data_IF_205913847599
#
_entry.id   IF_205913847599
#
_cell.length_a   1.000
_cell.length_b   1.000
_cell.length_c   1.000
_cell.angle_alpha   90.00
_cell.angle_beta   90.00
_cell.angle_gamma   90.00
#
_symmetry.space_group_name_H-M   'P 1'
#
loop_
_entity.id
_entity.type
_entity.pdbx_description
1 polymer ?
#
# COMPACT_ATOMS: atom_id res chain seq x y z
N UNK A 1 0.66 18.43 12.76
CA UNK A 1 0.36 17.32 12.14
C UNK A 1 1.49 16.93 10.91
N UNK A 2 2.52 15.15 11.71
CA UNK A 2 2.98 15.13 10.41
C UNK A 2 2.21 13.53 9.87
N UNK A 3 3.30 13.20 8.49
CA UNK A 3 2.66 12.38 7.73
C UNK A 3 3.44 11.26 7.78
N UNK A 4 3.30 9.84 8.46
CA UNK A 4 4.48 8.49 8.27
C UNK A 4 3.69 7.97 7.67
N UNK A 5 4.56 6.90 6.50
CA UNK A 5 3.87 4.85 6.26
C UNK A 5 4.50 4.30 6.25
N UNK A 6 3.60 3.07 6.18
CA UNK A 6 4.38 1.77 6.17
C UNK A 6 3.37 0.64 5.66
N UNK A 7 3.61 0.04 4.76
CA UNK A 7 2.60 -1.13 4.42
C UNK A 7 3.17 -2.52 4.50
N UNK A 8 2.17 -3.49 4.43
CA UNK A 8 2.69 -4.91 4.27
C UNK A 8 2.81 -5.17 6.06
N UNK A 9 2.10 -5.13 6.88
CA UNK A 9 2.39 -5.08 8.44
C UNK A 9 2.02 -6.69 8.68
N UNK A 10 1.11 -7.34 8.01
CA UNK A 10 0.78 -8.91 7.95
C UNK A 10 0.47 -9.24 9.11
N UNK A 11 -0.20 -8.77 9.78
CA UNK A 11 -0.66 -8.86 10.96
C UNK A 11 -1.25 -10.21 11.23
N UNK A 12 -1.42 -11.10 12.34
CA UNK A 12 -2.33 -12.20 12.48
C UNK A 12 -2.43 -13.08 13.81
N UNK A 13 -3.17 -12.32 14.31
CA UNK A 13 -3.33 -12.64 15.89
C UNK A 13 -4.54 -13.39 16.32
N UNK A 14 -5.52 -13.59 15.51
CA UNK A 14 -6.36 -14.24 15.66
C UNK A 14 -5.81 -15.82 15.22
N UNK A 15 -5.54 -16.32 13.84
CA UNK A 15 -4.75 -16.90 13.45
C UNK A 15 -3.09 -16.80 13.09
N UNK A 16 -1.97 -17.21 14.13
CA UNK A 16 -0.82 -16.97 13.75
C UNK A 16 -0.50 -17.27 12.38
N UNK A 17 0.38 -17.07 11.75
CA UNK A 17 0.93 -17.22 10.31
C UNK A 17 2.53 -16.30 10.91
N UNK A 18 3.73 -17.20 10.87
CA UNK A 18 4.68 -16.92 11.20
C UNK A 18 5.39 -16.23 10.23
N UNK A 19 5.75 -14.86 10.03
CA UNK A 19 6.28 -14.52 9.01
C UNK A 19 7.70 -14.63 8.81
N UNK A 20 8.51 -14.91 9.65
CA UNK A 20 9.65 -15.40 9.94
C UNK A 20 10.29 -16.81 8.94
N UNK A 21 9.01 -17.29 8.43
CA UNK A 21 9.22 -18.11 7.73
C UNK A 21 9.74 -17.42 5.86
N UNK A 22 9.59 -16.32 5.60
CA UNK A 22 9.88 -15.68 4.73
C UNK A 22 11.38 -14.53 5.22
N UNK A 23 12.23 -14.87 6.10
CA UNK A 23 13.07 -14.31 6.44
C UNK A 23 13.49 -14.41 7.60
N UNK A 24 14.40 -14.29 8.19
CA UNK A 24 14.33 -14.08 9.89
C UNK A 24 14.13 -12.47 10.41
N UNK A 25 14.76 -12.09 9.14
CA UNK A 25 14.15 -10.31 9.67
C UNK A 25 12.87 -10.33 10.36
N UNK A 26 11.95 -10.65 9.38
CA UNK A 26 9.99 -10.35 9.78
C UNK A 26 10.10 -11.17 11.38
N UNK A 27 11.06 -11.92 12.43
CA UNK A 27 10.62 -11.89 13.90
C UNK A 27 10.18 -10.64 14.28
N UNK A 28 9.27 -11.50 15.24
CA UNK A 28 8.55 -10.27 16.14
C UNK A 28 8.42 -9.20 15.58
N UNK A 29 8.03 -8.75 14.04
CA UNK A 29 7.58 -7.48 13.15
C UNK A 29 6.46 -6.82 13.84
N UNK A 30 5.56 -7.12 14.29
CA UNK A 30 4.47 -6.53 14.88
C UNK A 30 5.03 -5.79 16.06
N UNK A 31 5.89 -6.03 16.76
CA UNK A 31 6.25 -5.57 17.99
C UNK A 31 7.25 -4.49 17.71
N UNK A 32 8.17 -4.68 16.62
CA UNK A 32 9.07 -3.98 15.98
C UNK A 32 8.26 -2.51 15.63
N UNK A 33 7.13 -2.86 14.53
CA UNK A 33 6.14 -1.91 14.12
C UNK A 33 5.88 -0.80 14.94
N UNK A 34 5.19 -1.60 16.02
CA UNK A 34 4.69 -0.76 17.48
C UNK A 34 5.80 -0.06 18.16
N UNK A 35 6.87 -0.45 18.34
CA UNK A 35 8.10 0.26 19.14
C UNK A 35 8.55 1.24 18.20
N UNK A 36 9.06 1.41 17.03
CA UNK A 36 8.78 2.14 15.71
C UNK A 36 8.06 3.26 15.89
N UNK A 37 6.72 3.37 15.90
CA UNK A 37 5.84 3.70 15.97
C UNK A 37 6.09 4.36 17.15
N UNK A 38 5.41 4.22 18.40
CA UNK A 38 5.63 4.64 19.33
C UNK A 38 6.11 5.39 19.97
N UNK A 39 7.58 5.18 19.31
CA UNK A 39 8.58 6.49 19.54
C UNK A 39 8.90 7.51 18.48
N UNK A 40 7.88 7.47 17.53
CA UNK A 40 7.65 8.37 16.48
C UNK A 40 6.63 9.07 16.38
N UNK A 41 5.86 8.65 16.56
CA UNK A 41 4.35 8.96 16.31
C UNK A 41 3.96 9.79 17.21
N UNK A 42 2.96 10.86 17.22
CA UNK A 42 2.31 11.40 18.38
C UNK A 42 0.55 11.35 18.48
N UNK A 43 -0.10 11.60 19.26
CA UNK A 43 -1.69 11.48 18.91
C UNK A 43 -2.15 12.59 17.65
N UNK A 44 -1.45 13.02 17.25
CA UNK A 44 -1.78 14.63 16.62
C UNK A 44 -1.02 13.85 15.10
N UNK A 45 -0.38 13.11 14.87
CA UNK A 45 0.41 12.39 13.78
C UNK A 45 -0.46 11.89 12.68
N UNK A 46 -0.09 11.07 11.30
CA UNK A 46 -0.86 10.37 10.15
C UNK A 46 0.12 9.10 10.49
N UNK A 47 -0.35 7.92 10.43
CA UNK A 47 0.22 6.55 10.22
C UNK A 47 -0.66 6.60 8.94
N UNK A 48 -0.10 6.18 7.44
CA UNK A 48 -0.20 5.62 6.27
C UNK A 48 0.40 4.42 6.41
N UNK A 49 -0.90 3.19 6.51
CA UNK A 49 -1.20 1.24 6.36
C UNK A 49 -1.83 1.24 4.92
N UNK A 50 -0.13 1.08 3.81
CA UNK A 50 -0.27 1.02 2.96
C UNK A 50 -0.75 -0.69 2.00
N UNK A 51 -1.76 -1.08 2.66
CA UNK A 51 -2.43 -2.72 2.37
C UNK A 51 -1.68 -3.52 2.91
N UNK A 52 -1.95 -4.29 2.82
CA UNK A 52 -1.51 -6.14 3.33
C UNK A 52 -1.31 -5.89 4.97
N UNK A 53 -2.58 -5.85 5.66
CA UNK A 53 -2.46 -5.28 7.30
C UNK A 53 -2.92 -6.64 7.49
N UNK A 54 -3.59 -7.55 7.54
CA UNK A 54 -3.83 -8.61 7.79
C UNK A 54 -4.03 -10.37 7.15
N UNK A 55 -3.48 -11.22 7.40
CA UNK A 55 -3.71 -12.88 6.93
C UNK A 55 -5.17 -12.95 7.30
N UNK A 56 -5.98 -12.37 8.18
CA UNK A 56 -7.06 -12.86 8.13
C UNK A 56 -8.23 -13.25 6.99
N UNK A 57 -8.83 -14.31 7.07
CA UNK A 57 -9.44 -14.45 5.79
C UNK A 57 -11.16 -14.25 5.88
N UNK A 58 -11.33 -13.88 6.83
CA UNK A 58 -12.95 -13.72 6.99
C UNK A 58 -12.75 -12.22 7.78
N UNK A 59 -13.59 -11.44 8.46
CA UNK A 59 -14.11 -9.83 8.81
C UNK A 59 -14.23 -10.63 10.50
N UNK A 60 -14.33 -11.79 11.07
CA UNK A 60 -14.62 -12.08 12.56
C UNK A 60 -13.23 -12.72 12.94
N UNK A 61 -12.57 -12.58 11.85
CA UNK A 61 -11.03 -12.90 12.32
C UNK A 61 -10.13 -11.94 11.92
N UNK A 62 -9.96 -10.81 11.58
CA UNK A 62 -9.90 -9.45 11.48
C UNK A 62 -9.46 -8.62 12.63
N UNK A 63 -10.56 -8.68 13.55
CA UNK A 63 -10.71 -7.89 14.98
C UNK A 63 -9.73 -7.69 16.10
N UNK A 64 -9.09 -8.63 16.48
CA UNK A 64 -7.68 -8.50 17.25
C UNK A 64 -6.99 -7.08 16.32
N UNK A 65 -6.61 -7.73 15.09
CA UNK A 65 -5.75 -7.02 14.23
C UNK A 65 -5.32 -5.80 13.75
N UNK A 66 -6.96 -5.14 13.84
CA UNK A 66 -7.25 -4.15 13.74
C UNK A 66 -7.65 -3.07 15.29
N UNK A 67 -8.11 -4.16 16.22
CA UNK A 67 -7.60 -3.49 17.85
C UNK A 67 -5.80 -3.22 17.68
N UNK A 68 -5.02 -4.09 17.36
CA UNK A 68 -3.81 -4.05 17.52
C UNK A 68 -3.69 -2.67 16.81
N UNK A 69 -3.78 -1.99 15.60
CA UNK A 69 -4.16 -0.79 15.10
C UNK A 69 -4.44 0.25 15.53
N UNK A 70 -5.96 0.03 16.58
CA UNK A 70 -6.28 1.21 16.75
C UNK A 70 -5.33 1.77 18.13
N UNK A 71 -4.79 1.14 18.99
CA UNK A 71 -3.72 0.97 19.68
C UNK A 71 -2.66 2.28 19.23
N UNK A 72 -2.46 1.76 18.30
CA UNK A 72 -1.01 3.16 17.90
C UNK A 72 -1.62 4.27 17.78
N UNK A 73 -0.43 5.40 18.30
CA UNK A 73 -1.00 6.71 18.24
C UNK A 73 -1.30 7.34 17.23
N UNK A 74 -1.65 8.50 17.14
CA UNK A 74 -2.54 8.79 16.04
C UNK A 74 -3.76 8.84 15.33
N UNK A 75 -3.91 9.23 14.13
CA UNK A 75 -5.19 8.83 13.01
C UNK A 75 -4.29 7.79 12.10
N UNK A 76 -5.11 6.16 11.60
CA UNK A 76 -4.21 5.49 11.03
C UNK A 76 -5.22 5.55 9.59
N UNK A 77 -4.29 5.72 8.06
CA UNK A 77 -5.49 5.98 7.22
C UNK A 77 -4.92 4.68 6.40
N UNK A 78 -5.86 3.29 6.18
CA UNK A 78 -5.77 2.20 5.63
C UNK A 78 -6.47 1.97 4.24
N UNK A 79 -5.87 1.26 3.56
CA UNK A 79 -6.31 1.00 1.79
C UNK A 79 -5.98 -0.39 2.17
N UNK A 80 -6.78 -1.32 1.13
CA UNK A 80 -6.70 -2.56 0.99
C UNK A 80 -5.33 -2.89 0.42
N UNK A 81 -4.92 -4.29 0.97
CA UNK A 81 -3.96 -5.13 -0.21
C UNK A 81 -4.39 -6.15 -1.03
N UNK A 82 -3.87 -6.82 -1.46
CA UNK A 82 -4.12 -8.40 -2.08
C UNK A 82 -4.05 -9.39 -0.74
N UNK A 83 -3.27 -9.35 -0.14
CA UNK A 83 -3.78 -10.37 1.40
C UNK A 83 -5.46 -9.97 2.15
N UNK A 84 -5.58 -9.07 2.02
CA UNK A 84 -6.67 -8.52 3.10
C UNK A 84 -8.17 -9.44 2.47
N UNK A 85 -7.88 -10.29 2.39
CA UNK A 85 -9.29 -10.97 1.82
C UNK A 85 -10.57 -10.59 3.05
N UNK A 86 -10.40 -10.56 4.10
CA UNK A 86 -11.50 -9.87 5.19
C UNK A 86 -12.20 -8.70 4.66
N UNK A 87 -11.45 -7.44 3.93
CA UNK A 87 -11.90 -6.77 3.22
C UNK A 87 -13.06 -6.78 1.99
N UNK A 88 -14.12 -6.99 2.80
CA UNK A 88 -15.14 -6.98 2.12
C UNK A 88 -15.69 -5.86 0.76
N UNK A 89 -16.21 -5.01 1.95
CA UNK A 89 -16.84 -3.62 1.40
C UNK A 89 -16.02 -2.09 2.44
N UNK A 90 -15.89 -1.06 1.70
CA UNK A 90 -15.91 0.05 2.50
C UNK A 90 -16.59 0.53 3.90
N UNK A 91 -17.68 0.22 3.37
CA UNK A 91 -19.16 0.75 4.46
C UNK A 91 -18.56 -0.83 5.21
N UNK A 92 -18.56 -1.30 5.20
CA UNK A 92 -18.09 -2.70 6.70
C UNK A 92 -17.22 -2.72 7.18
N UNK A 93 -16.14 -2.11 6.35
CA UNK A 93 -15.24 -1.92 7.49
C UNK A 93 -14.46 -0.80 8.30
N UNK A 94 -15.28 0.47 7.41
CA UNK A 94 -16.35 1.35 8.39
C UNK A 94 -16.79 1.01 9.52
N UNK A 95 -17.89 0.18 9.18
CA UNK A 95 -18.53 -0.22 10.47
C UNK A 95 -18.07 -0.80 11.51
N UNK A 96 -16.97 -1.42 10.93
CA UNK A 96 -15.71 -2.66 12.02
C UNK A 96 -14.88 -1.90 12.96
N UNK A 97 -14.07 -0.46 12.20
CA UNK A 97 -12.76 -0.16 12.37
C UNK A 97 -13.19 1.20 13.68
N UNK A 98 -12.28 1.02 14.79
CA UNK A 98 -12.00 2.16 15.34
C UNK A 98 -12.10 3.55 14.76
N UNK A 99 -12.62 4.52 15.62
CA UNK A 99 -13.10 5.78 14.90
C UNK A 99 -11.64 6.33 14.45
N UNK A 100 -10.36 6.22 14.87
CA UNK A 100 -9.00 6.34 14.25
C UNK A 100 -8.39 5.83 13.40
N UNK A 101 -8.88 4.87 12.99
CA UNK A 101 -8.84 3.87 11.54
C UNK A 101 -9.85 4.42 10.34
N UNK A 102 -9.03 5.00 9.28
CA UNK A 102 -9.99 5.47 8.50
C UNK A 102 -9.52 4.89 7.27
N UNK A 103 -10.61 4.31 6.54
CA UNK A 103 -10.27 2.96 5.60
C UNK A 103 -10.58 4.07 4.54
N UNK A 104 -9.68 4.13 3.21
CA UNK A 104 -9.88 4.50 1.73
C UNK A 104 -10.20 3.85 0.85
N UNK A 105 -10.69 4.28 0.10
CA UNK A 105 -11.05 3.35 -1.35
C UNK A 105 -11.74 4.20 -2.36
N UNK A 106 -11.22 4.59 -3.09
CA UNK A 106 -11.79 5.47 -3.94
C UNK A 106 -12.76 6.99 -3.97
N UNK A 107 -12.00 7.33 -2.52
CA UNK A 107 -12.31 8.57 -1.68
C UNK A 107 -11.18 9.51 -1.48
N UNK A 108 -11.85 10.25 -1.43
CA UNK A 108 -10.80 11.70 -0.87
C UNK A 108 -10.93 11.89 0.95
N UNK A 109 -10.05 11.69 1.31
CA UNK A 109 -10.17 12.50 3.15
C UNK A 109 -9.21 13.42 3.14
N UNK A 110 -9.41 15.16 3.67
CA UNK A 110 -8.57 15.98 4.07
C UNK A 110 -8.52 15.85 5.39
N UNK A 111 -7.53 16.53 5.74
CA UNK A 111 -6.81 16.85 7.27
C UNK A 111 -5.86 17.82 7.30
N UNK A 112 -5.96 18.75 8.06
CA UNK A 112 -5.42 19.95 7.93
C UNK A 112 -4.35 20.21 6.68
N UNK A 113 -4.84 20.37 5.96
CA UNK A 113 -4.63 20.84 4.38
C UNK A 113 -3.84 19.79 3.94
N UNK A 114 -4.27 18.40 3.94
CA UNK A 114 -3.04 17.71 2.94
C UNK A 114 -4.77 16.26 2.71
N UNK A 115 -4.40 16.56 1.52
CA UNK A 115 -5.93 15.82 0.85
C UNK A 115 -4.79 14.23 0.69
N UNK A 116 -5.59 13.04 1.07
CA UNK A 116 -5.59 11.65 1.02
C UNK A 116 -6.47 11.33 0.04
N UNK A 117 -5.69 10.10 -1.00
CA UNK A 117 -6.46 9.39 -2.37
C UNK A 117 -5.70 7.84 -1.81
N UNK A 118 -7.04 6.92 -2.06
CA UNK A 118 -6.74 5.88 -1.92
C UNK A 118 -7.06 4.27 -2.79
N UNK A 119 -6.49 3.42 -3.49
CA UNK A 119 -6.33 2.34 -3.75
C UNK A 119 -5.73 1.05 -3.76
N UNK A 120 -6.33 -0.09 -3.85
CA UNK A 120 -5.44 -1.18 -4.09
C UNK A 120 -4.54 -0.92 -5.23
N UNK A 121 -5.06 -0.87 -6.32
CA UNK A 121 -3.97 -0.39 -7.67
C UNK A 121 -3.83 -1.76 -8.19
N UNK A 122 -3.42 -2.24 -8.82
CA UNK A 122 -3.24 -4.14 -9.66
C UNK A 122 -1.68 -3.94 -10.25
N UNK A 123 -1.10 -5.01 -10.59
CA UNK A 123 0.13 -4.86 -11.44
C UNK A 123 -0.09 -4.28 -12.92
N UNK A 124 0.53 -3.50 -13.15
CA UNK A 124 1.26 -2.66 -14.41
C UNK A 124 1.32 -3.89 -15.71
N UNK A 125 0.51 -3.39 -16.32
CA UNK A 125 0.96 -4.38 -17.86
C UNK A 125 2.97 -3.97 -17.95
N UNK A 126 3.37 -5.37 -19.05
CA UNK A 126 4.83 -5.45 -18.98
C UNK A 126 5.09 -5.43 -18.16
N UNK A 127 4.81 -6.30 -16.90
CA UNK A 127 5.48 -6.93 -15.69
C UNK A 127 5.47 -8.81 -16.49
N UNK A 128 4.95 -8.96 -17.71
CA UNK A 128 5.02 -10.29 -18.14
C UNK A 128 6.05 -10.81 -18.23
N UNK A 129 6.23 -12.10 -18.26
CA UNK A 129 7.56 -12.84 -17.79
C UNK A 129 7.69 -13.12 -19.72
N UNK A 130 9.47 -13.11 -19.78
CA UNK A 130 10.10 -13.33 -21.17
C UNK A 130 9.18 -14.18 -21.76
N UNK A 131 9.08 -14.05 -22.86
CA UNK A 131 8.43 -15.42 -24.20
C UNK A 131 9.67 -15.67 -24.34
N UNK A 132 11.21 -15.69 -23.86
CA UNK A 132 11.96 -16.83 -23.57
C UNK A 132 11.83 -17.71 -23.05
N UNK A 133 11.69 -19.00 -23.90
CA UNK A 133 11.48 -20.29 -23.04
C UNK A 133 13.03 -20.51 -22.27
N UNK A 134 13.91 -19.88 -22.84
CA UNK A 134 15.44 -20.70 -22.14
C UNK A 134 15.67 -19.99 -20.56
N UNK A 135 14.94 -18.33 -21.00
CA UNK A 135 15.00 -17.77 -19.47
C UNK A 135 14.49 -18.02 -18.54
N UNK A 136 12.96 -18.57 -18.93
CA UNK A 136 11.68 -19.51 -18.53
C UNK A 136 12.12 -20.73 -17.64
N UNK A 137 13.23 -21.55 -17.84
CA UNK A 137 13.44 -22.84 -17.80
C UNK A 137 15.03 -22.31 -16.95
N UNK A 138 15.52 -21.44 -17.24
CA UNK A 138 16.49 -21.18 -16.15
C UNK A 138 16.18 -20.34 -14.48
N UNK A 139 14.89 -19.43 -14.61
CA UNK A 139 14.58 -19.26 -13.93
C UNK A 139 14.03 -20.24 -13.02
N UNK A 140 12.89 -21.52 -13.57
CA UNK A 140 12.96 -22.60 -13.08
C UNK A 140 14.09 -23.21 -12.09
N UNK A 141 15.52 -23.21 -12.99
CA UNK A 141 16.46 -24.23 -12.17
C UNK A 141 17.21 -23.39 -11.04
N UNK A 142 17.02 -22.14 -10.84
CA UNK A 142 16.71 -21.31 -9.79
C UNK A 142 16.21 -22.01 -8.88
N UNK A 143 15.12 -22.06 -9.42
CA UNK A 143 14.11 -21.61 -8.13
C UNK A 143 13.61 -20.46 -7.79
N UNK A 144 13.59 -19.56 -8.88
CA UNK A 144 12.78 -18.37 -8.75
C UNK A 144 11.64 -18.74 -9.25
N UNK A 145 10.58 -17.47 -8.58
CA UNK A 145 9.02 -17.69 -8.62
C UNK A 145 9.12 -17.09 -10.48
N UNK A 146 8.85 -18.05 -11.23
CA UNK A 146 8.01 -17.80 -12.23
C UNK A 146 7.33 -16.68 -12.36
N UNK A 147 7.07 -15.04 -12.84
CA UNK A 147 6.18 -14.32 -12.88
C UNK A 147 5.13 -15.74 -13.57
N UNK A 148 3.91 -15.01 -13.25
CA UNK A 148 2.58 -15.35 -13.61
C UNK A 148 2.30 -14.71 -15.05
N UNK A 149 2.26 -15.25 -16.44
CA UNK A 149 1.33 -14.55 -17.37
C UNK A 149 0.18 -13.58 -16.61
N UNK A 150 0.36 -11.86 -17.58
CA UNK A 150 -0.50 -10.80 -17.17
C UNK A 150 -1.99 -11.53 -18.26
N UNK A 151 -2.73 -11.30 -17.23
CA UNK A 151 -3.83 -11.99 -18.43
C UNK A 151 -5.18 -10.71 -18.44
N UNK A 152 -6.35 -11.72 -19.36
CA UNK A 152 -7.17 -10.59 -19.79
C UNK A 152 -8.01 -10.24 -18.45
N UNK A 153 -8.02 -11.31 -17.23
CA UNK A 153 -8.40 -10.70 -16.03
C UNK A 153 -7.63 -9.76 -15.27
N UNK A 154 -6.08 -9.75 -15.61
CA UNK A 154 -5.27 -8.68 -14.58
C UNK A 154 -5.68 -7.08 -15.33
N UNK A 155 -5.83 -7.43 -16.61
CA UNK A 155 -5.91 -6.15 -17.40
C UNK A 155 -7.51 -6.05 -16.94
N UNK A 156 -8.76 -6.50 -17.31
CA UNK A 156 -9.45 -5.98 -16.61
C UNK A 156 -9.65 -5.28 -14.68
N UNK A 157 -8.64 -5.77 -14.00
CA UNK A 157 -8.60 -5.46 -12.68
C UNK A 157 -7.73 -4.21 -12.53
N UNK A 158 -6.87 -4.56 -13.22
CA UNK A 158 -5.77 -2.96 -13.37
C UNK A 158 -6.78 -1.29 -13.84
N UNK A 159 -7.34 -2.19 -14.79
CA UNK A 159 -8.17 -0.90 -15.69
C UNK A 159 -9.23 -0.55 -14.52
N UNK A 160 -9.63 -1.17 -13.58
CA UNK A 160 -10.84 -1.12 -12.75
C UNK A 160 -10.17 0.11 -11.48
N UNK A 161 -8.80 -0.45 -11.12
CA UNK A 161 -8.23 0.42 -10.00
C UNK A 161 -7.72 1.45 -10.82
N UNK A 162 -7.40 1.39 -11.31
CA UNK A 162 -7.10 3.14 -12.34
C UNK A 162 -8.75 3.81 -12.01
N UNK A 163 -9.73 3.41 -12.63
CA UNK A 163 -10.58 3.51 -12.56
C UNK A 163 -11.03 4.65 -11.10
N UNK A 164 -11.00 3.52 -9.83
CA UNK A 164 -10.94 3.96 -8.76
C UNK A 164 -10.29 4.79 -8.55
N UNK A 165 -8.86 5.32 -8.11
CA UNK A 165 -7.99 5.86 -8.62
C UNK A 165 -8.41 7.60 -9.05
N UNK A 166 -8.68 7.39 -10.10
CA UNK A 166 -9.51 8.61 -10.72
C UNK A 166 -10.18 9.39 -10.09
N UNK A 167 -11.47 8.30 -9.34
CA UNK A 167 -12.39 8.58 -8.61
C UNK A 167 -12.27 9.41 -7.66
N UNK A 168 -11.22 8.95 -6.84
CA UNK A 168 -10.89 9.37 -5.27
C UNK A 168 -9.74 10.96 -6.01
N UNK A 169 -9.13 11.02 -7.10
CA UNK A 169 -8.94 11.73 -7.55
C UNK A 169 -9.80 13.39 -7.96
N UNK A 170 -10.75 13.06 -8.84
CA UNK A 170 -11.73 13.57 -9.12
C UNK A 170 -12.41 14.11 -7.67
N UNK A 171 -12.35 13.28 -6.47
CA UNK A 171 -13.09 14.25 -5.79
C UNK A 171 -12.36 14.93 -4.59
N UNK A 172 -10.99 14.70 -4.94
CA UNK A 172 -10.12 16.09 -4.46
C UNK A 172 -9.97 17.01 -5.01
N UNK A 173 -10.27 17.02 -6.28
CA UNK A 173 -10.04 18.05 -6.83
C UNK A 173 -11.72 18.98 -6.87
N UNK A 174 -12.53 17.84 -6.52
CA UNK A 174 -13.85 19.29 -6.04
C UNK A 174 -13.59 19.93 -4.77
N UNK A 175 -12.37 19.48 -3.79
CA UNK A 175 -11.85 20.41 -2.46
C UNK A 175 -11.07 20.88 -2.90
N UNK A 176 -10.43 21.31 -3.80
CA UNK A 176 -9.38 21.37 -4.10
C UNK A 176 -8.64 22.77 -2.99
N UNK A 177 -9.67 23.56 -2.87
CA UNK A 177 -9.46 24.56 -1.85
C UNK A 177 -9.47 24.19 -0.49
N UNK A 178 -9.67 23.22 -0.03
CA UNK A 178 -8.81 22.73 1.21
C UNK A 178 -7.67 21.77 1.24
N UNK A 179 -7.07 21.77 0.82
CA UNK A 179 -5.54 21.31 0.90
C UNK A 179 -4.54 22.12 0.11
N UNK A 180 -3.71 21.77 0.59
CA UNK A 180 -2.70 22.26 -0.07
C UNK A 180 -1.56 21.45 -0.61
N UNK A 181 -1.48 19.90 0.17
CA UNK A 181 -0.31 18.75 -0.35
C UNK A 181 -1.41 18.08 -1.23
N UNK A 182 -1.17 16.82 -1.84
CA UNK A 182 -1.84 15.65 -2.64
C UNK A 182 -1.26 14.61 -1.88
N UNK A 183 -1.35 13.16 -1.54
CA UNK A 183 -0.81 12.21 -1.35
C UNK A 183 -1.94 11.21 -1.65
N UNK A 184 -1.08 10.32 -2.84
CA UNK A 184 -1.90 9.16 -3.35
C UNK A 184 -1.33 8.01 -2.69
N UNK A 185 -2.13 7.05 -2.11
CA UNK A 185 -1.68 5.70 -1.67
C UNK A 185 -1.98 4.08 -2.31
N UNK A 186 -1.24 3.76 -2.76
CA UNK A 186 -1.23 2.70 -3.35
C UNK A 186 -0.51 1.56 -2.60
N UNK A 187 -1.49 0.01 -2.68
CA UNK A 187 -0.39 -1.30 -2.10
C UNK A 187 0.22 -1.56 -3.72
N UNK A 188 0.09 -1.93 -4.49
CA UNK A 188 0.76 -2.52 -5.80
C UNK A 188 1.14 -1.09 -6.52
N UNK A 189 2.73 -1.11 -6.79
CA UNK A 189 3.63 -0.26 -7.35
C UNK A 189 2.94 0.59 -8.50
N UNK A 190 3.15 1.74 -8.79
CA UNK A 190 2.07 2.41 -9.61
C UNK A 190 2.95 2.15 -11.02
N UNK A 191 4.16 1.24 -11.29
CA UNK A 191 4.78 1.35 -12.87
C UNK A 191 5.39 -0.43 -12.11
N UNK A 192 5.84 -0.72 -13.97
CA UNK A 192 6.23 -2.43 -13.67
C UNK A 192 7.54 -2.27 -13.48
N UNK A 193 8.19 -3.42 -13.30
CA UNK A 193 9.72 -3.68 -12.81
C UNK A 193 10.72 -2.73 -14.06
N UNK A 194 10.43 -2.75 -15.23
CA UNK A 194 11.09 -1.59 -16.00
C UNK A 194 10.92 -0.09 -15.93
N UNK A 195 9.98 0.33 -14.79
CA UNK A 195 9.48 1.52 -14.87
C UNK A 195 8.86 2.52 -15.98
N UNK A 196 7.82 1.71 -16.39
CA UNK A 196 7.65 2.12 -17.68
C UNK A 196 6.17 2.68 -17.23
N UNK A 197 5.77 3.87 -18.06
CA UNK A 197 4.52 4.88 -17.29
C UNK A 197 3.49 4.21 -17.93
N UNK A 198 2.36 4.08 -16.68
CA UNK A 198 0.97 3.63 -16.55
C UNK A 198 0.55 4.71 -16.55
N UNK A 199 -1.07 4.13 -16.53
CA UNK A 199 -2.40 4.90 -15.79
C UNK A 199 -2.14 4.98 -14.92
N UNK A 200 -1.85 4.39 -13.88
CA UNK A 200 -1.45 5.05 -12.35
C UNK A 200 -0.67 6.73 -12.82
N UNK A 201 0.66 6.20 -12.93
CA UNK A 201 1.49 7.07 -12.68
C UNK A 201 0.98 8.66 -13.84
N UNK A 202 0.16 7.95 -15.19
CA UNK A 202 -0.51 9.84 -16.28
C UNK A 202 -1.32 10.24 -15.18
N UNK A 203 -2.27 9.60 -13.98
CA UNK A 203 -3.00 10.00 -13.18
C UNK A 203 -2.64 10.85 -11.79
N UNK A 204 -1.09 10.42 -11.55
CA UNK A 204 -0.27 11.39 -11.21
C UNK A 204 0.23 12.18 -11.49
N UNK A 205 0.63 12.48 -12.29
CA UNK A 205 0.90 13.49 -13.25
C UNK A 205 -0.35 14.70 -13.81
N UNK A 206 -1.54 14.18 -14.27
CA UNK A 206 -2.52 14.72 -14.57
C UNK A 206 -3.88 15.73 -13.57
N UNK A 207 -2.95 15.35 -11.42
CA UNK A 207 -3.73 15.78 -10.69
C UNK A 207 -2.61 16.38 -10.21
N UNK A 208 -1.48 16.74 -10.50
CA UNK A 208 -0.27 17.40 -9.60
C UNK A 208 -0.52 16.44 -8.46
N UNK A 209 -0.38 15.56 -8.22
CA UNK A 209 -0.01 14.33 -7.10
C UNK A 209 1.70 15.01 -6.01
N UNK A 210 1.96 15.32 -4.81
CA UNK A 210 3.09 15.61 -4.31
C UNK A 210 3.56 14.52 -4.29
N UNK A 211 3.07 13.33 -3.05
CA UNK A 211 3.45 11.75 -2.95
C UNK A 211 2.33 10.76 -3.42
N UNK A 212 3.43 9.88 -3.76
CA UNK A 212 3.11 8.39 -3.75
C UNK A 212 3.82 7.36 -3.23
N UNK A 213 3.03 7.14 -1.88
CA UNK A 213 3.62 6.02 -1.83
C UNK A 213 2.63 4.35 -1.59
N UNK A 214 3.63 3.23 -2.00
CA UNK A 214 3.12 2.10 -1.97
C UNK A 214 3.74 0.93 -1.46
N UNK A 215 3.34 -0.27 -1.79
CA UNK A 215 3.58 -1.88 -0.63
C UNK A 215 4.24 -2.42 -1.42
N UNK A 216 3.78 -3.79 -1.26
CA UNK A 216 3.49 -5.04 -1.77
C UNK A 216 4.85 -5.79 -2.45
N UNK A 217 5.88 -5.01 -2.67
CA UNK A 217 7.36 -5.27 -2.53
C UNK A 217 8.03 -5.45 -1.64
N UNK A 218 8.41 -7.01 -1.36
CA UNK A 218 8.83 -7.64 -0.83
C UNK A 218 10.57 -8.35 -0.87
N UNK A 219 11.48 -8.57 -0.31
CA UNK A 219 12.50 -9.19 -0.37
C UNK A 219 13.18 -8.94 -1.42
N UNK A 220 13.62 -9.99 -2.65
CA UNK A 220 14.20 -9.30 -3.67
C UNK A 220 13.77 -8.89 -4.42
N UNK A 221 12.60 -8.85 -4.38
CA UNK A 221 11.45 -7.60 -5.27
C UNK A 221 11.65 -6.62 -5.08
N UNK A 222 11.79 -5.91 -3.27
CA UNK A 222 12.53 -4.63 -3.41
C UNK A 222 13.30 -3.67 -4.24
N UNK A 223 14.24 -4.52 -4.87
CA UNK A 223 15.52 -4.13 -6.05
C UNK A 223 14.64 -3.69 -7.40
N UNK A 224 13.18 -3.77 -7.31
CA UNK A 224 12.61 -3.74 -8.65
C UNK A 224 11.87 -2.32 -8.50
N UNK A 225 11.48 -1.82 -7.24
CA UNK A 225 10.88 -0.56 -6.45
C UNK A 225 11.77 0.47 -7.45
N UNK A 226 10.41 1.76 -7.51
CA UNK A 226 11.38 3.04 -7.99
C UNK A 226 11.11 4.27 -6.82
N UNK A 227 11.64 4.55 -6.12
CA UNK A 227 11.57 5.13 -5.17
C UNK A 227 12.87 6.40 -5.68
N UNK A 228 11.94 7.60 -5.36
CA UNK A 228 12.56 8.93 -6.33
C UNK A 228 11.44 9.98 -7.16
N UNK A 229 12.29 10.98 -7.71
CA UNK A 229 10.86 11.72 -8.58
C UNK A 229 10.48 11.54 -9.90
N UNK A 230 9.15 11.64 -9.94
CA UNK A 230 8.81 11.24 -10.91
C UNK A 230 7.79 12.35 -12.02
N UNK A 231 8.49 13.61 -12.34
CA UNK A 231 7.82 14.45 -13.02
C UNK A 231 7.68 15.37 -11.25
N UNK A 232 6.46 16.30 -10.78
CA UNK A 232 6.25 16.56 -9.69
C UNK A 232 6.19 15.81 -8.59
N UNK A 233 5.49 14.37 -8.47
CA UNK A 233 5.29 13.44 -7.49
C UNK A 233 6.17 12.69 -6.98
N UNK A 234 6.74 12.75 -5.86
CA UNK A 234 7.73 11.51 -5.32
C UNK A 234 7.11 10.51 -4.90
N UNK A 235 7.96 9.62 -5.22
CA UNK A 235 7.44 8.11 -5.13
C UNK A 235 8.05 7.34 -3.96
N UNK A 236 7.45 6.20 -3.58
CA UNK A 236 8.57 5.78 -1.86
C UNK A 236 7.35 4.45 -1.97
N UNK A 237 8.43 3.56 -2.19
CA UNK A 237 8.01 2.15 -1.31
C UNK A 237 8.32 2.35 0.14
N UNK A 238 6.85 1.53 0.62
CA UNK A 238 7.13 1.59 2.38
C UNK A 238 6.43 0.35 2.74
N UNK A 239 6.80 -1.26 1.85
CA UNK A 239 7.01 -2.50 2.16
C UNK A 239 7.61 -2.53 3.93
N UNK A 240 6.90 -2.83 4.77
CA UNK A 240 7.47 -2.79 6.56
C UNK A 240 8.82 -3.20 5.95
N UNK A 241 9.27 -4.68 6.03
CA UNK A 241 10.45 -5.25 5.51
C UNK A 241 12.00 -3.98 4.49
N UNK A 242 11.34 -3.49 3.93
CA UNK A 242 12.37 -2.59 2.75
C UNK A 242 12.57 -1.33 3.90
N UNK A 243 11.50 -1.23 4.90
CA UNK A 243 11.81 -0.03 6.10
C UNK A 243 12.73 -0.32 7.26
N UNK A 244 12.97 -1.72 7.36
CA UNK A 244 13.87 -2.36 8.68
C UNK A 244 12.43 -2.03 9.53
N UNK A 245 11.08 -2.48 9.32
CA UNK A 245 9.72 -2.39 9.94
C UNK A 245 9.64 -0.60 10.71
N UNK A 246 10.46 0.33 10.38
CA UNK A 246 10.10 2.10 10.96
C UNK A 246 9.69 2.49 10.04
N UNK A 247 8.12 3.41 10.20
CA UNK A 247 7.45 3.89 9.16
C UNK A 247 8.34 5.40 8.38
N UNK A 248 8.43 5.07 7.39
CA UNK A 248 8.96 6.62 6.72
C UNK A 248 8.20 7.94 6.72
N UNK A 249 8.82 8.84 6.92
CA UNK A 249 8.05 10.11 7.52
C UNK A 249 8.03 10.80 5.71
N UNK A 250 6.83 11.30 5.20
CA UNK A 250 6.80 11.91 3.95
C UNK A 250 7.05 13.68 4.57
N UNK A 251 7.87 14.21 3.74
CA UNK A 251 8.40 15.47 3.64
C UNK A 251 7.03 16.01 3.11
N UNK A 252 5.80 17.08 4.04
CA UNK A 252 4.92 17.59 3.26
C UNK A 252 5.23 19.17 3.23
#
# INVERSE_FOLDING_TARGET
MRVFALGDPHLSFAKPKPMHIFGEHWRNHADRIAAAWSALGTPDDVLILAGDLSWAMRAEDVRPDLDWIARLPGRKLIIRGNHDYWWHSLSKVRAMADSSIIPLQATCFVLERVAFVGTRGWQCPGDEPSTDTLERQEALLRREKVRREYTAQDRKIYLREVGRLRLGLEAARQRRSEFDKLVVILHYPPMNARHEPSGFTELLAEYDVDWCVYGHLHGPAIATAFNGQLGRTRLQLVSADSLDFTPFQLDL
#
